data_IF_328263093509
#
_entry.id   IF_328263093509
#
_cell.length_a   1.000
_cell.length_b   1.000
_cell.length_c   1.000
_cell.angle_alpha   90.00
_cell.angle_beta   90.00
_cell.angle_gamma   90.00
#
_symmetry.space_group_name_H-M   'P 1'
#
loop_
_entity.id
_entity.type
_entity.pdbx_description
1 polymer ?
#
# COMPACT_ATOMS: atom_id res chain seq x y z
N UNK A 1 29.88 -6.83 46.26
CA UNK A 1 28.24 -6.21 45.69
C UNK A 1 27.28 -5.68 47.00
N UNK A 2 28.04 -4.51 47.57
CA UNK A 2 27.01 -4.17 49.22
C UNK A 2 26.57 -2.62 48.87
N UNK A 3 27.16 -1.47 47.99
CA UNK A 3 26.83 -0.39 48.04
C UNK A 3 25.00 0.14 47.23
N UNK A 4 25.21 -1.28 46.47
CA UNK A 4 23.10 -0.71 46.19
C UNK A 4 22.48 -0.65 48.16
N UNK A 5 22.74 -1.61 48.28
CA UNK A 5 21.70 -1.58 49.91
C UNK A 5 22.15 -0.47 50.59
N UNK A 6 23.12 0.17 51.19
CA UNK A 6 23.54 1.16 51.45
C UNK A 6 22.99 2.60 51.18
N UNK A 7 22.35 2.62 49.80
CA UNK A 7 22.08 3.64 49.13
C UNK A 7 20.38 3.62 49.61
N UNK A 8 20.11 2.44 49.34
CA UNK A 8 18.49 1.82 49.72
C UNK A 8 18.17 2.37 51.09
N UNK A 9 18.64 2.31 52.17
CA UNK A 9 18.37 2.44 53.28
C UNK A 9 18.41 3.60 53.57
N UNK A 10 19.78 4.49 53.14
CA UNK A 10 19.22 6.08 53.27
C UNK A 10 18.32 6.77 52.61
N UNK A 11 17.87 6.79 51.32
CA UNK A 11 17.15 7.45 50.74
C UNK A 11 15.74 6.59 50.35
N UNK A 12 15.46 5.45 51.29
CA UNK A 12 14.23 4.85 50.81
C UNK A 12 13.23 5.42 50.65
N UNK A 13 12.31 6.65 50.84
CA UNK A 13 11.61 6.87 50.16
C UNK A 13 11.89 7.74 48.67
N UNK A 14 13.08 8.23 48.15
CA UNK A 14 13.45 8.37 47.07
C UNK A 14 13.27 7.18 45.96
N UNK A 15 14.04 6.13 46.46
CA UNK A 15 13.65 4.85 46.05
C UNK A 15 12.28 3.96 45.84
N UNK A 16 11.38 4.12 47.06
CA UNK A 16 10.15 3.66 46.80
C UNK A 16 9.46 4.79 45.64
N UNK A 17 9.93 6.11 45.58
CA UNK A 17 9.33 7.09 44.80
C UNK A 17 10.07 6.60 43.52
N UNK A 18 11.28 6.12 42.87
CA UNK A 18 11.80 6.09 41.66
C UNK A 18 11.53 4.42 41.13
N UNK A 19 10.88 3.86 42.27
CA UNK A 19 10.34 2.20 41.77
C UNK A 19 9.12 2.48 41.46
N UNK A 20 8.41 3.22 42.15
CA UNK A 20 6.91 3.27 41.68
C UNK A 20 6.88 3.87 40.19
N UNK A 21 7.42 5.12 39.68
CA UNK A 21 7.62 5.75 38.76
C UNK A 21 8.02 4.68 37.64
N UNK A 22 8.89 3.75 37.74
CA UNK A 22 9.38 3.02 36.94
C UNK A 22 8.25 1.84 36.85
N UNK A 23 7.93 1.48 37.75
CA UNK A 23 6.60 0.76 37.60
C UNK A 23 5.09 0.82 36.96
N UNK A 24 5.39 2.13 37.30
CA UNK A 24 3.71 3.02 36.96
C UNK A 24 4.14 3.48 35.06
N UNK A 25 5.48 3.77 34.48
CA UNK A 25 5.71 3.87 33.35
C UNK A 25 5.71 2.43 32.39
N UNK A 26 6.32 1.03 33.33
CA UNK A 26 6.06 -0.11 32.72
C UNK A 26 4.79 -0.76 32.71
N UNK A 27 4.18 -0.38 33.26
CA UNK A 27 2.48 -1.03 33.38
C UNK A 27 1.49 0.29 32.01
N UNK A 28 2.05 1.26 32.38
CA UNK A 28 1.42 2.45 31.35
C UNK A 28 1.56 2.38 29.76
N UNK A 29 2.90 2.14 29.66
CA UNK A 29 3.49 1.36 28.00
C UNK A 29 2.90 0.14 28.02
N UNK A 30 2.68 -0.97 28.54
CA UNK A 30 2.04 -2.05 28.24
C UNK A 30 0.47 -1.61 28.05
N UNK A 31 -0.31 -1.20 29.01
CA UNK A 31 -1.52 -1.34 28.74
C UNK A 31 -1.39 0.31 27.45
N UNK A 32 -0.52 1.25 27.12
CA UNK A 32 -0.53 1.57 25.41
C UNK A 32 -0.16 1.13 24.55
N UNK A 33 0.44 0.03 24.61
CA UNK A 33 0.35 -0.79 23.47
C UNK A 33 -0.63 -1.97 23.57
N UNK A 34 -0.97 -2.44 24.17
CA UNK A 34 -2.20 -3.73 24.20
C UNK A 34 -3.47 -2.88 23.83
N UNK A 35 -4.06 -1.69 24.42
CA UNK A 35 -5.15 -0.87 24.18
C UNK A 35 -5.00 -0.28 23.11
N UNK A 36 -3.72 -0.41 22.21
CA UNK A 36 -3.44 0.97 21.36
C UNK A 36 -2.70 0.11 20.43
N UNK A 37 -3.37 -1.40 19.88
CA UNK A 37 -2.18 -1.51 18.37
C UNK A 37 -2.21 -0.93 17.50
N UNK A 38 -0.46 -0.65 17.70
CA UNK A 38 -0.34 0.01 16.68
C UNK A 38 -0.63 -0.95 15.34
N UNK A 39 -1.29 -1.10 14.22
CA UNK A 39 -1.30 -1.36 13.08
C UNK A 39 -0.16 -0.35 12.87
N UNK A 40 0.99 -0.88 12.28
CA UNK A 40 1.62 -0.38 11.26
C UNK A 40 1.01 -1.28 9.92
N UNK A 41 0.13 -0.79 9.42
CA UNK A 41 -0.59 -1.19 8.12
C UNK A 41 0.66 -0.62 7.11
N UNK A 42 0.84 -1.57 6.87
CA UNK A 42 1.32 -1.69 5.57
C UNK A 42 1.21 -1.04 4.12
N UNK A 43 1.91 0.19 4.26
CA UNK A 43 2.30 1.15 3.36
C UNK A 43 2.33 0.40 2.01
N UNK A 44 1.17 -0.65 1.45
CA UNK A 44 0.63 -1.05 0.35
C UNK A 44 0.50 0.32 -0.31
N UNK A 45 0.86 0.64 -1.87
CA UNK A 45 0.25 2.11 -2.36
C UNK A 45 -1.33 2.22 -2.23
N UNK A 46 -2.01 0.67 -2.55
CA UNK A 46 -3.14 1.05 -2.14
C UNK A 46 -4.36 1.36 -1.02
N UNK A 47 -3.43 1.86 -0.24
CA UNK A 47 -3.64 2.71 1.30
C UNK A 47 -3.06 4.52 0.87
N UNK A 48 -2.74 5.11 -0.11
CA UNK A 48 -2.02 6.14 -0.72
C UNK A 48 -3.53 6.97 -0.80
N UNK A 49 -3.27 8.06 -0.51
CA UNK A 49 -4.46 9.00 -0.44
C UNK A 49 -4.61 9.10 -1.82
N UNK A 50 -6.26 8.82 -2.28
CA UNK A 50 -6.82 8.84 -4.14
C UNK A 50 -5.68 9.63 -4.52
N UNK A 51 -5.05 11.03 -4.35
CA UNK A 51 -4.06 11.78 -5.11
C UNK A 51 -2.75 11.31 -5.52
N UNK A 52 -2.47 10.67 -4.48
CA UNK A 52 -1.46 9.66 -5.06
C UNK A 52 -1.40 8.82 -5.98
N UNK A 53 -2.36 8.11 -5.46
CA UNK A 53 -2.82 6.84 -6.56
C UNK A 53 -3.30 7.29 -8.33
N UNK A 54 -3.71 8.38 -7.93
CA UNK A 54 -3.83 9.30 -9.43
C UNK A 54 -2.02 9.67 -9.74
N UNK A 55 -1.53 10.33 -9.11
CA UNK A 55 -0.25 10.43 -9.86
C UNK A 55 0.69 9.59 -10.06
N UNK A 56 1.02 7.99 -9.17
CA UNK A 56 1.54 7.09 -9.48
C UNK A 56 0.75 6.36 -11.08
N UNK A 57 -0.49 6.22 -11.17
CA UNK A 57 -1.32 5.82 -12.00
C UNK A 57 -0.64 6.69 -13.55
N UNK A 58 -0.89 8.03 -12.94
CA UNK A 58 -0.39 8.40 -14.31
C UNK A 58 1.38 8.17 -14.66
N UNK A 59 2.12 7.84 -13.96
CA UNK A 59 3.57 7.87 -13.87
C UNK A 59 3.76 6.19 -15.03
N UNK A 60 2.73 5.12 -14.19
CA UNK A 60 2.85 3.81 -13.94
C UNK A 60 2.55 4.32 -15.89
N UNK A 61 1.45 5.09 -16.49
CA UNK A 61 0.50 5.07 -17.60
C UNK A 61 1.72 5.12 -18.47
N UNK A 62 2.56 6.37 -17.83
CA UNK A 62 3.70 7.17 -19.27
C UNK A 62 5.27 6.07 -19.10
N UNK A 63 5.10 5.25 -18.10
CA UNK A 63 6.33 4.29 -18.46
C UNK A 63 6.23 2.93 -18.77
N UNK A 64 4.58 2.18 -19.10
CA UNK A 64 4.67 0.73 -19.34
C UNK A 64 4.82 0.08 -20.07
N UNK A 65 5.22 1.25 -21.49
CA UNK A 65 5.46 0.91 -22.66
C UNK A 65 7.13 0.18 -22.79
N UNK A 66 7.91 1.23 -22.12
CA UNK A 66 9.02 0.96 -22.04
C UNK A 66 10.10 0.14 -20.74
N UNK A 67 9.22 -0.25 -19.72
CA UNK A 67 9.42 -1.31 -18.62
C UNK A 67 8.93 -2.67 -18.84
N UNK A 68 7.61 -2.66 -19.79
CA UNK A 68 7.03 -4.41 -20.02
C UNK A 68 5.76 -4.51 -20.51
N UNK A 69 5.65 -3.32 -20.25
CA UNK A 69 3.67 -3.09 -21.24
C UNK A 69 3.04 -3.43 -20.05
N UNK A 70 1.58 -4.21 -19.97
CA UNK A 70 0.74 -4.00 -19.04
C UNK A 70 0.99 -5.08 -18.00
N UNK A 71 1.67 -6.07 -18.18
CA UNK A 71 2.29 -6.81 -17.42
C UNK A 71 3.06 -6.47 -16.04
N UNK A 72 3.72 -5.55 -16.30
CA UNK A 72 4.56 -5.04 -15.97
C UNK A 72 3.42 -3.81 -14.89
N UNK A 73 2.92 -2.76 -15.43
CA UNK A 73 1.89 -1.95 -15.07
C UNK A 73 0.48 -2.59 -14.22
N UNK A 74 0.17 -4.05 -14.43
CA UNK A 74 -0.21 -4.51 -13.28
C UNK A 74 0.04 -4.98 -12.15
N UNK A 75 1.58 -5.56 -12.07
CA UNK A 75 2.47 -5.56 -11.02
C UNK A 75 2.48 -4.67 -10.34
N UNK A 76 2.82 -3.37 -10.70
CA UNK A 76 2.88 -2.01 -10.03
C UNK A 76 1.72 -1.30 -9.66
N UNK A 77 0.46 -1.53 -10.60
CA UNK A 77 -0.61 -0.86 -9.96
C UNK A 77 -1.34 -1.77 -8.86
N UNK A 78 -0.78 -3.14 -8.77
CA UNK A 78 -1.29 -4.04 -8.08
C UNK A 78 -2.76 -4.34 -8.48
N UNK A 79 -2.83 -4.59 -9.79
CA UNK A 79 -4.24 -5.09 -10.38
C UNK A 79 -4.84 -6.33 -9.19
N UNK A 80 -4.59 -7.09 -8.60
CA UNK A 80 -5.28 -8.48 -7.63
C UNK A 80 -6.08 -7.42 -6.71
N UNK A 81 -4.99 -6.63 -6.11
CA UNK A 81 -5.23 -5.99 -4.80
C UNK A 81 -6.92 -4.75 -5.55
N UNK A 82 -6.68 -4.39 -6.61
CA UNK A 82 -7.87 -3.52 -6.44
C UNK A 82 -9.71 -4.53 -6.59
N UNK A 83 -10.72 -3.74 -6.38
CA UNK A 83 -12.39 -4.23 -7.07
C UNK A 83 -12.01 -4.27 -8.53
N UNK A 84 -12.81 -5.23 -9.07
CA UNK A 84 -13.23 -5.51 -10.40
C UNK A 84 -13.39 -4.23 -10.39
N UNK A 85 -12.53 -3.68 -11.74
CA UNK A 85 -13.89 -2.03 -12.17
C UNK A 85 -13.22 -0.86 -11.76
N UNK A 86 -12.60 -0.77 -10.68
CA UNK A 86 -12.54 0.07 -9.50
C UNK A 86 -10.79 0.69 -10.47
N UNK A 87 -10.05 -0.12 -10.87
CA UNK A 87 -8.79 0.29 -11.23
C UNK A 87 -9.00 0.96 -12.88
N UNK A 88 -10.11 0.42 -13.71
CA UNK A 88 -10.02 1.49 -15.30
C UNK A 88 -10.93 2.36 -15.29
N UNK A 89 -12.24 2.36 -13.86
CA UNK A 89 -12.39 3.24 -13.56
C UNK A 89 -11.68 4.79 -12.92
N UNK A 90 -10.33 4.87 -12.39
CA UNK A 90 -9.67 5.51 -11.88
C UNK A 90 -9.01 5.89 -12.97
N UNK A 91 -8.34 5.09 -13.94
CA UNK A 91 -7.48 5.01 -15.25
C UNK A 91 -8.20 5.91 -16.27
N UNK A 92 -9.27 5.99 -16.33
CA UNK A 92 -10.44 6.75 -17.16
C UNK A 92 -10.64 8.37 -16.54
N UNK A 93 -10.90 7.58 -15.00
CA UNK A 93 -11.18 9.13 -14.54
C UNK A 93 -9.94 10.26 -15.22
N UNK A 94 -8.62 10.20 -15.18
CA UNK A 94 -7.72 10.94 -15.53
C UNK A 94 -7.56 10.90 -16.94
N UNK A 95 -8.29 10.17 -17.54
CA UNK A 95 -7.93 10.18 -18.94
C UNK A 95 -8.95 11.44 -19.28
N UNK A 96 -9.56 11.75 -18.61
CA UNK A 96 -10.71 12.45 -18.78
C UNK A 96 -10.20 14.07 -18.41
N UNK A 97 -9.71 13.95 -17.26
CA UNK A 97 -8.89 14.97 -17.11
C UNK A 97 -7.46 15.72 -17.85
N UNK A 98 -7.16 14.69 -18.36
CA UNK A 98 -5.65 14.96 -19.44
C UNK A 98 -6.40 15.17 -20.28
N UNK A 99 -5.19 15.36 -21.11
CA UNK A 99 -5.13 15.89 -22.52
C UNK A 99 -4.23 15.21 -23.55
N UNK A 100 -3.96 15.05 -24.85
CA UNK A 100 -3.20 14.94 -25.82
C UNK A 100 -2.77 13.15 -25.79
N UNK A 101 -1.05 13.07 -25.35
CA UNK A 101 -0.50 11.70 -25.67
C UNK A 101 -1.02 11.18 -24.34
N UNK A 102 -0.48 11.85 -23.13
CA UNK A 102 -1.02 11.24 -21.75
C UNK A 102 -2.66 10.45 -21.67
N UNK A 103 -3.25 11.21 -22.06
CA UNK A 103 -5.07 10.77 -21.93
C UNK A 103 -5.13 9.73 -23.29
N UNK A 104 -4.30 9.21 -23.67
CA UNK A 104 -4.27 8.32 -25.29
C UNK A 104 -3.69 6.71 -24.15
N UNK A 105 -2.60 6.91 -23.47
CA UNK A 105 -1.75 6.48 -23.43
C UNK A 105 -2.54 5.63 -21.87
N UNK A 106 -3.39 6.31 -21.29
CA UNK A 106 -3.75 6.05 -19.87
C UNK A 106 -5.11 5.02 -20.29
N UNK A 107 -5.97 5.76 -21.63
CA UNK A 107 -6.99 4.57 -22.30
C UNK A 107 -6.92 3.59 -22.40
N UNK A 108 -5.37 3.50 -23.20
CA UNK A 108 -4.71 2.41 -23.73
C UNK A 108 -4.54 0.81 -22.61
N UNK A 109 -4.08 1.66 -21.56
CA UNK A 109 -4.09 0.92 -20.79
C UNK A 109 -5.17 0.78 -19.84
N UNK A 110 -5.99 1.27 -19.72
CA UNK A 110 -6.88 0.87 -18.66
C UNK A 110 -8.01 -0.31 -19.57
N UNK A 111 -8.02 0.22 -21.21
CA UNK A 111 -8.56 -0.88 -22.00
C UNK A 111 -7.88 -2.58 -22.09
N UNK A 112 -6.60 -2.62 -21.88
CA UNK A 112 -6.01 -3.96 -21.64
C UNK A 112 -6.07 -4.34 -20.64
N UNK A 113 -5.85 -3.51 -19.74
CA UNK A 113 -6.29 -4.23 -17.79
C UNK A 113 -7.29 -4.79 -18.29
N UNK A 114 -8.93 -3.67 -18.44
CA UNK A 114 -10.32 -4.26 -18.54
C UNK A 114 -10.51 -5.66 -18.95
N UNK A 115 -9.65 -5.95 -20.00
CA UNK A 115 -9.42 -7.02 -20.84
C UNK A 115 -8.50 -8.47 -20.23
N UNK A 116 -7.50 -8.11 -19.51
CA UNK A 116 -7.01 -9.12 -18.29
C UNK A 116 -7.84 -8.94 -17.65
N UNK A 117 -9.01 -8.41 -17.06
CA UNK A 117 -9.34 -8.74 -15.59
C UNK A 117 -10.81 -9.94 -16.36
N UNK A 118 -11.31 -9.41 -17.39
CA UNK A 118 -12.44 -9.61 -17.63
C UNK A 118 -12.05 -11.10 -17.77
N UNK A 119 -11.06 -11.50 -17.97
CA UNK A 119 -10.34 -13.18 -18.43
C UNK A 119 -10.78 -13.42 -19.68
N UNK A 120 -10.77 -12.20 -20.61
CA UNK A 120 -11.21 -12.80 -21.90
C UNK A 120 -9.67 -12.92 -22.60
N UNK A 121 -9.33 -14.23 -22.46
CA UNK A 121 -8.06 -14.61 -23.31
C UNK A 121 -8.92 -14.52 -24.33
N UNK A 122 -8.88 -13.80 -25.40
CA UNK A 122 -8.81 -14.06 -27.21
C UNK A 122 -7.96 -15.48 -27.34
N UNK A 123 -8.85 -16.27 -27.32
CA UNK A 123 -8.27 -17.51 -28.05
C UNK A 123 -8.59 -16.97 -29.78
N UNK A 124 -7.28 -16.89 -29.91
CA UNK A 124 -6.76 -16.34 -31.23
C UNK A 124 -7.63 -17.33 -32.10
N UNK A 125 -8.53 -16.93 -32.92
CA UNK A 125 -9.26 -17.49 -34.22
C UNK A 125 -8.43 -18.12 -35.08
N UNK A 126 -8.10 -19.57 -34.33
CA UNK A 126 -7.66 -20.44 -34.98
C UNK A 126 -8.52 -21.26 -36.38
N UNK A 127 -8.64 -19.91 -37.23
CA UNK A 127 -8.90 -20.05 -38.88
C UNK A 127 -9.50 -22.19 -38.74
N UNK A 128 -10.28 -22.33 -39.42
CA UNK A 128 -10.23 -23.53 -39.98
C UNK A 128 -9.30 -23.94 -40.89
N UNK A 129 -8.64 -25.35 -41.03
CA UNK A 129 -8.55 -26.13 -42.16
C UNK A 129 -9.71 -27.39 -42.70
N UNK A 130 -10.00 -26.09 -43.56
CA UNK A 130 -10.60 -27.28 -44.59
C UNK A 130 -9.85 -28.02 -44.72
N UNK A 131 -10.19 -29.55 -44.66
CA UNK A 131 -9.79 -31.09 -45.21
C UNK A 131 -10.68 -31.77 -44.99
#
# INVERSE_FOLDING_TARGET
MGKVRSFVEQNKTFVALVGGAVLGLIVGLIVGWVLWPVEWTSSTPANLHSKYQSDYAMWVASNYQQQGGVAWAEEKLGAPYWKKGQLTDLLEGLAAEQTGEAAAQLRALSVELGASESGEVSEPEAGAPEA
#
